data_IF_326643921819
#
_entry.id   IF_326643921819
#
_cell.length_a   1.000
_cell.length_b   1.000
_cell.length_c   1.000
_cell.angle_alpha   90.00
_cell.angle_beta   90.00
_cell.angle_gamma   90.00
#
_symmetry.space_group_name_H-M   'P 1'
#
loop_
_entity.id
_entity.type
_entity.pdbx_description
1 polymer ?
#
# COMPACT_ATOMS: atom_id res chain seq x y z
N UNK A 1 -20.39 7.77 5.82
CA UNK A 1 -20.26 6.64 6.93
C UNK A 1 -18.67 6.35 6.99
N UNK A 2 -18.13 6.64 7.81
CA UNK A 2 -16.47 6.45 8.43
C UNK A 2 -16.51 4.67 8.53
N UNK A 3 -15.41 3.90 8.50
CA UNK A 3 -15.48 2.48 8.79
C UNK A 3 -15.27 2.39 10.24
N UNK A 4 -15.82 1.60 10.82
CA UNK A 4 -15.71 1.45 12.42
C UNK A 4 -13.99 0.90 12.24
N UNK A 5 -13.36 0.84 13.34
CA UNK A 5 -11.59 0.27 13.23
C UNK A 5 -10.93 1.13 12.19
N UNK A 6 -11.19 1.87 11.47
CA UNK A 6 -9.74 2.28 10.69
C UNK A 6 -9.12 3.49 11.48
N UNK A 7 -7.75 2.82 11.81
CA UNK A 7 -6.82 4.02 11.72
C UNK A 7 -6.00 5.07 10.82
N UNK A 8 -5.76 5.93 11.02
CA UNK A 8 -4.68 6.56 9.94
C UNK A 8 -3.23 7.48 10.88
N UNK A 9 -2.62 6.46 9.87
CA UNK A 9 -0.83 7.07 11.24
C UNK A 9 -0.03 7.00 9.92
N UNK A 10 0.80 7.22 10.66
CA UNK A 10 2.46 7.54 9.43
C UNK A 10 2.37 6.31 9.33
N UNK A 11 3.17 5.69 7.85
CA UNK A 11 4.16 4.16 7.45
C UNK A 11 5.09 4.29 8.45
N UNK A 12 5.22 3.24 8.52
CA UNK A 12 6.27 2.05 9.38
C UNK A 12 6.64 1.48 8.53
N UNK A 13 8.42 0.93 8.79
CA UNK A 13 8.80 -0.30 8.01
C UNK A 13 7.97 -1.62 8.22
N UNK A 14 7.23 -1.94 9.07
CA UNK A 14 6.38 -3.16 9.55
C UNK A 14 5.52 -2.99 8.77
N UNK A 15 4.73 -2.36 8.01
CA UNK A 15 3.68 -1.76 7.01
C UNK A 15 4.42 -2.30 5.80
N UNK A 16 5.45 -2.45 5.35
CA UNK A 16 6.01 -2.59 3.74
C UNK A 16 5.11 -3.86 2.92
N UNK A 17 5.11 -4.57 4.15
CA UNK A 17 4.07 -6.00 3.29
C UNK A 17 2.92 -5.98 2.62
N UNK A 18 1.87 -5.31 3.84
CA UNK A 18 0.71 -5.32 3.63
C UNK A 18 0.44 -3.51 2.54
N UNK A 19 1.21 -2.61 2.55
CA UNK A 19 1.45 -1.74 1.08
C UNK A 19 1.82 -2.44 0.12
N UNK A 20 3.01 -3.47 0.08
CA UNK A 20 3.04 -3.72 -1.22
C UNK A 20 1.87 -4.92 -2.11
N UNK A 21 0.94 -5.69 -0.78
CA UNK A 21 0.56 -6.34 -1.65
C UNK A 21 -0.61 -5.17 -1.67
N UNK A 22 -1.69 -4.52 -1.19
CA UNK A 22 -2.34 -3.59 -1.60
C UNK A 22 -2.08 -3.17 -3.02
N UNK A 23 -0.78 -2.28 -3.02
CA UNK A 23 -0.09 -1.64 -4.58
C UNK A 23 -0.44 -2.52 -5.53
N UNK A 24 -0.25 -4.02 -5.72
CA UNK A 24 -0.14 -5.20 -6.31
C UNK A 24 -1.65 -5.31 -6.53
N UNK A 25 -2.72 -5.25 -5.72
CA UNK A 25 -4.10 -5.52 -6.26
C UNK A 25 -4.90 -4.51 -7.45
N UNK A 26 -5.60 -5.54 -8.27
CA UNK A 26 -6.12 -4.98 -9.64
C UNK A 26 -6.69 -4.11 -9.06
N UNK A 27 -6.35 -2.81 -9.95
CA UNK A 27 -8.32 -1.80 -9.73
C UNK A 27 -7.58 -0.45 -8.89
N UNK A 28 -6.23 -1.06 -8.24
CA UNK A 28 -5.96 0.12 -6.74
C UNK A 28 -4.85 0.91 -7.64
N UNK A 29 -4.19 0.57 -8.48
CA UNK A 29 -3.04 1.57 -9.20
C UNK A 29 -3.93 2.42 -10.23
N UNK A 30 -5.03 1.91 -10.53
CA UNK A 30 -5.78 3.07 -11.58
C UNK A 30 -5.90 4.33 -11.15
N UNK A 31 -5.21 5.57 -12.12
CA UNK A 31 -5.29 7.03 -12.22
C UNK A 31 -4.00 7.09 -11.04
N UNK A 32 -3.30 6.27 -10.96
CA UNK A 32 -1.64 6.97 -10.44
C UNK A 32 -0.54 6.54 -11.27
N UNK A 33 0.79 6.79 -10.88
CA UNK A 33 1.88 6.46 -11.73
C UNK A 33 2.76 5.55 -11.57
N UNK A 34 1.78 4.83 -10.19
CA UNK A 34 2.63 3.25 -9.96
C UNK A 34 2.63 2.78 -11.14
N UNK A 35 4.17 1.65 -10.57
CA UNK A 35 4.46 0.71 -11.79
C UNK A 35 3.73 -0.34 -11.17
N UNK A 36 3.51 -1.56 -12.24
CA UNK A 36 2.77 -2.75 -11.38
C UNK A 36 3.86 -3.55 -11.15
N UNK A 37 3.76 -4.89 -10.39
CA UNK A 37 4.57 -5.98 -9.51
C UNK A 37 5.82 -5.15 -8.68
N UNK A 38 5.38 -4.54 -7.76
CA UNK A 38 6.15 -3.74 -6.81
C UNK A 38 6.81 -4.78 -5.95
N UNK A 39 7.77 -4.55 -5.60
CA UNK A 39 8.74 -5.88 -4.73
C UNK A 39 9.07 -4.98 -3.11
N UNK A 40 9.02 -5.85 -1.92
CA UNK A 40 8.94 -5.67 -0.89
C UNK A 40 10.06 -4.59 -0.79
N UNK A 41 11.46 -5.16 -1.41
CA UNK A 41 12.40 -4.43 -1.08
C UNK A 41 12.05 -2.70 -1.70
N UNK A 42 11.84 -2.52 -2.48
CA UNK A 42 11.38 -1.24 -2.57
C UNK A 42 10.73 -0.39 -1.81
N UNK A 43 9.17 -0.97 -1.24
CA UNK A 43 8.73 -0.22 -0.42
C UNK A 43 9.02 -0.11 0.86
N UNK A 44 9.74 -0.79 1.20
CA UNK A 44 10.64 -1.10 2.52
C UNK A 44 11.80 0.12 2.39
N UNK A 45 11.60 1.19 1.79
CA UNK A 45 12.78 2.34 1.49
C UNK A 45 12.36 3.55 1.99
#
# INVERSE_FOLDING_TARGET
MRPENLVIRAVEAADAEGLTHLQNMPGFRFGTLRIPFQRLETTRK
#
